data_IF_369338856592
#
_entry.id   IF_369338856592
#
_cell.length_a   1.000
_cell.length_b   1.000
_cell.length_c   1.000
_cell.angle_alpha   90.00
_cell.angle_beta   90.00
_cell.angle_gamma   90.00
#
_symmetry.space_group_name_H-M   'P 1'
#
loop_
_entity.id
_entity.type
_entity.pdbx_description
1 polymer ?
#
# COMPACT_ATOMS: atom_id res chain seq x y z
N UNK A 1 -10.60 -8.71 5.34
CA UNK A 1 -9.02 -8.38 4.95
C UNK A 1 -9.18 -6.69 4.11
N UNK A 2 -8.97 -5.82 5.43
CA UNK A 2 -8.94 -4.35 5.30
C UNK A 2 -7.64 -3.76 4.86
N UNK A 3 -7.71 -3.04 4.00
CA UNK A 3 -6.25 -3.00 3.31
C UNK A 3 -5.37 -2.21 4.24
N UNK A 4 -3.82 -2.71 3.96
CA UNK A 4 -3.12 -1.35 4.42
C UNK A 4 -3.37 0.06 3.63
N UNK A 5 -4.14 0.80 4.79
CA UNK A 5 -3.73 1.96 4.33
C UNK A 5 -2.99 3.00 3.88
N UNK A 6 -2.28 2.69 2.63
CA UNK A 6 -1.19 3.24 2.30
C UNK A 6 -1.49 4.25 2.71
N UNK A 7 -0.82 5.46 3.19
CA UNK A 7 -0.90 6.99 3.55
C UNK A 7 -0.73 7.65 2.10
N UNK A 8 -1.58 7.52 1.30
CA UNK A 8 -1.37 8.21 -0.18
C UNK A 8 -1.65 9.55 0.28
N UNK A 9 -0.94 10.35 0.17
CA UNK A 9 -0.85 12.38 0.91
C UNK A 9 -1.08 12.40 -1.13
N UNK A 10 -2.54 13.04 -1.24
CA UNK A 10 -2.92 13.29 -2.38
C UNK A 10 -2.72 14.96 -2.58
N UNK A 11 -2.03 15.69 -3.36
CA UNK A 11 -1.79 16.78 -4.10
C UNK A 11 -3.54 16.70 -5.44
N UNK A 12 -3.98 17.62 -5.54
CA UNK A 12 -5.00 17.68 -6.26
C UNK A 12 -4.78 16.90 -8.12
N UNK A 13 -6.03 16.53 -8.04
CA UNK A 13 -5.99 15.62 -9.70
C UNK A 13 -6.48 14.10 -9.50
N UNK A 14 -5.84 13.51 -8.31
CA UNK A 14 -5.89 12.00 -8.08
C UNK A 14 -6.97 11.34 -7.27
N UNK A 15 -7.50 10.51 -8.06
CA UNK A 15 -8.80 10.04 -7.36
C UNK A 15 -8.74 8.36 -7.51
N UNK A 16 -8.85 7.58 -6.73
CA UNK A 16 -9.44 6.06 -6.27
C UNK A 16 -10.56 5.68 -6.94
N UNK A 17 -10.50 4.76 -8.00
CA UNK A 17 -11.62 4.32 -8.16
C UNK A 17 -11.45 2.90 -8.57
N UNK A 18 -12.19 1.82 -8.29
CA UNK A 18 -11.95 0.10 -8.85
C UNK A 18 -11.02 -0.34 -8.70
N UNK A 19 -9.98 0.07 -7.22
CA UNK A 19 -8.65 -0.53 -6.88
C UNK A 19 -7.64 0.27 -7.63
N UNK A 20 -8.10 1.13 -8.72
CA UNK A 20 -6.85 1.76 -9.32
C UNK A 20 -6.60 3.44 -8.81
N UNK A 21 -5.53 3.87 -9.31
CA UNK A 21 -5.44 5.94 -8.88
C UNK A 21 -5.55 6.14 -10.59
N UNK A 22 -6.45 6.95 -10.67
CA UNK A 22 -6.55 8.10 -11.71
C UNK A 22 -6.14 9.46 -11.63
N UNK A 23 -5.48 9.65 -12.14
CA UNK A 23 -5.67 10.89 -12.57
C UNK A 23 -5.85 11.32 -13.25
N UNK A 24 -6.70 12.74 -13.18
CA UNK A 24 -7.54 13.80 -13.97
C UNK A 24 -6.40 14.80 -14.61
N UNK A 25 -6.40 14.79 -15.66
CA UNK A 25 -5.45 15.84 -16.12
C UNK A 25 -5.71 16.92 -15.66
N UNK A 26 -4.55 18.18 -15.12
CA UNK A 26 -4.95 19.35 -14.55
C UNK A 26 -3.69 20.79 -15.30
N UNK A 27 -4.49 21.84 -15.33
CA UNK A 27 -3.43 22.64 -15.65
C UNK A 27 -1.92 22.75 -14.67
N UNK A 28 -2.31 22.18 -13.45
CA UNK A 28 -1.49 21.89 -12.68
C UNK A 28 -0.01 20.83 -12.30
N UNK A 29 0.95 20.76 -11.69
CA UNK A 29 1.96 19.74 -11.90
C UNK A 29 1.11 19.11 -10.29
N UNK A 30 0.71 17.94 -10.45
CA UNK A 30 0.49 17.36 -9.21
C UNK A 30 1.09 15.72 -9.02
N UNK A 31 1.25 15.61 -7.82
CA UNK A 31 2.20 14.53 -6.44
C UNK A 31 1.52 14.10 -6.27
N UNK A 32 1.83 12.48 -6.17
CA UNK A 32 0.96 11.09 -5.55
C UNK A 32 2.51 11.13 -4.50
N UNK A 33 2.21 11.28 -3.32
CA UNK A 33 3.45 10.22 -2.54
C UNK A 33 3.26 9.19 -1.43
N UNK A 34 4.26 8.70 -1.77
CA UNK A 34 3.70 7.05 -0.31
C UNK A 34 5.20 7.11 0.67
N UNK A 35 5.22 7.05 1.41
CA UNK A 35 5.57 7.07 2.23
C UNK A 35 6.04 5.30 3.35
N UNK A 36 7.03 5.12 3.11
CA UNK A 36 7.81 3.62 3.72
C UNK A 36 9.07 3.48 4.22
N UNK A 37 8.65 2.70 5.33
CA UNK A 37 9.90 2.19 6.42
C UNK A 37 10.83 0.91 5.50
N UNK A 38 11.61 0.77 5.10
CA UNK A 38 11.48 -0.97 4.66
C UNK A 38 12.83 -1.22 5.91
N UNK A 39 12.15 -2.36 6.22
CA UNK A 39 13.39 -3.31 7.30
C UNK A 39 14.67 -4.13 6.56
N UNK A 40 14.42 -4.33 4.90
CA UNK A 40 15.54 -5.02 4.11
C UNK A 40 15.41 -4.19 2.89
N UNK A 41 16.48 -4.22 2.30
CA UNK A 41 16.33 -3.77 1.05
C UNK A 41 15.45 -4.37 -0.14
N UNK A 42 14.35 -3.45 -1.03
CA UNK A 42 13.47 -4.19 -1.33
C UNK A 42 12.96 -3.08 -2.44
N UNK A 43 11.67 -3.30 -3.24
CA UNK A 43 11.48 -2.22 -4.41
C UNK A 43 9.78 -1.82 -4.24
N UNK A 44 9.54 -0.81 -4.72
CA UNK A 44 8.07 -0.60 -5.62
C UNK A 44 7.92 -1.28 -6.95
N UNK A 45 7.09 -1.71 -7.09
CA UNK A 45 6.43 -2.61 -8.46
C UNK A 45 5.01 -1.77 -8.86
N UNK A 46 5.04 -1.08 -9.65
CA UNK A 46 3.69 -1.07 -10.34
C UNK A 46 3.36 -1.18 -11.62
N UNK A 47 1.91 -0.36 -12.00
CA UNK A 47 1.62 -1.44 -13.77
C UNK A 47 0.86 0.54 -13.92
N UNK A 48 1.02 0.95 -14.90
CA UNK A 48 0.63 2.28 -15.20
C UNK A 48 0.05 1.94 -16.54
N UNK A 49 -0.61 2.86 -16.96
CA UNK A 49 -1.10 3.39 -18.16
C UNK A 49 -1.44 4.46 -18.64
N UNK A 50 -0.60 5.48 -19.56
CA UNK A 50 -0.72 6.81 -20.68
C UNK A 50 -1.85 7.00 -21.42
N UNK A 51 -2.29 7.80 -21.25
CA UNK A 51 -3.59 8.37 -22.27
C UNK A 51 -2.83 8.17 -23.94
N UNK A 52 -3.57 7.64 -24.28
CA UNK A 52 -3.15 7.58 -26.40
C UNK A 52 -2.33 8.88 -26.78
N UNK A 53 -3.33 9.83 -26.41
CA UNK A 53 -2.56 11.33 -26.60
C UNK A 53 -2.25 12.20 -25.40
N UNK A 54 -0.60 11.29 -25.03
CA UNK A 54 -0.09 12.01 -23.83
C UNK A 54 1.06 12.82 -24.42
N UNK A 55 1.31 13.66 -25.53
CA UNK A 55 2.53 13.89 -25.62
C UNK A 55 2.65 15.55 -24.80
N UNK A 56 1.65 15.87 -24.26
CA UNK A 56 1.85 17.00 -23.22
C UNK A 56 2.42 16.51 -21.97
N UNK A 57 1.82 15.09 -21.41
CA UNK A 57 1.55 14.76 -20.25
C UNK A 57 3.22 14.01 -20.03
N UNK A 58 3.51 14.26 -19.01
CA UNK A 58 4.85 13.40 -18.55
C UNK A 58 4.43 12.61 -17.14
N UNK A 59 4.97 11.18 -16.71
CA UNK A 59 4.81 10.59 -15.41
C UNK A 59 6.34 10.24 -14.93
N UNK A 60 6.57 11.28 -14.21
CA UNK A 60 7.60 10.83 -13.67
C UNK A 60 7.98 10.16 -12.14
N UNK A 61 8.76 9.44 -11.61
CA UNK A 61 8.65 8.74 -10.33
C UNK A 61 10.17 9.04 -10.13
N UNK A 62 10.00 9.50 -9.02
CA UNK A 62 11.42 9.70 -8.07
C UNK A 62 11.33 9.39 -6.40
N UNK A 63 12.32 8.64 -6.06
CA UNK A 63 12.73 8.02 -4.81
C UNK A 63 12.99 8.92 -4.09
N UNK A 64 13.27 9.28 -2.93
CA UNK A 64 13.78 9.86 -2.04
C UNK A 64 14.30 9.36 -0.55
N UNK A 65 15.45 9.38 -0.24
CA UNK A 65 15.49 8.88 1.66
C UNK A 65 15.02 10.01 2.77
N UNK A 66 15.60 10.02 3.87
CA UNK A 66 14.99 10.59 4.96
C UNK A 66 15.85 12.24 4.47
N UNK A 67 16.63 12.67 4.12
CA UNK A 67 17.54 13.43 3.41
C UNK A 67 17.20 13.95 2.34
N UNK A 68 16.01 13.56 1.86
CA UNK A 68 15.58 14.36 0.94
C UNK A 68 16.84 13.87 -0.42
N UNK A 69 17.97 13.13 -0.12
CA UNK A 69 18.71 13.02 -1.43
C UNK A 69 17.79 12.18 -2.33
N UNK A 70 17.57 12.87 -3.91
CA UNK A 70 17.04 11.34 -4.76
C UNK A 70 18.85 9.99 -4.72
N UNK A 71 18.13 9.31 -4.96
CA UNK A 71 19.07 8.00 -5.42
C UNK A 71 19.56 8.18 -6.82
N UNK A 72 18.85 9.51 -7.82
CA UNK A 72 19.84 9.58 -9.26
C UNK A 72 20.94 10.78 -8.64
N UNK A 73 20.70 11.67 -7.37
CA UNK A 73 22.03 12.48 -7.57
C UNK A 73 22.68 11.81 -7.08
N UNK A 74 23.04 10.34 -6.06
CA UNK A 74 24.32 9.71 -5.60
C UNK A 74 24.95 8.70 -6.77
N UNK A 75 24.29 8.39 -7.79
CA UNK A 75 24.83 7.93 -8.86
C UNK A 75 25.34 8.70 -9.49
N UNK A 76 24.56 9.95 -10.26
CA UNK A 76 25.46 10.57 -11.22
C UNK A 76 26.61 11.47 -10.93
N UNK A 77 27.40 11.56 -9.83
CA UNK A 77 28.71 12.11 -9.36
C UNK A 77 29.15 10.56 -9.50
N UNK A 78 28.72 9.41 -9.71
CA UNK A 78 29.80 8.37 -9.91
C UNK A 78 29.66 7.63 -11.65
N UNK A 79 28.87 7.99 -12.58
CA UNK A 79 28.40 6.96 -13.44
C UNK A 79 28.86 8.18 -14.49
N UNK A 80 29.08 9.29 -14.27
CA UNK A 80 30.05 9.89 -15.93
C UNK A 80 31.02 9.69 -16.34
N UNK A 81 32.10 8.16 -15.77
CA UNK A 81 32.39 7.87 -16.74
C UNK A 81 32.37 6.27 -17.04
N UNK A 82 31.37 5.75 -16.70
CA UNK A 82 31.20 4.21 -17.60
C UNK A 82 29.56 4.32 -17.94
N UNK A 83 29.03 4.27 -19.30
CA UNK A 83 28.52 4.67 -20.45
C UNK A 83 27.08 3.98 -19.91
N UNK A 84 26.01 3.97 -19.64
CA UNK A 84 24.46 3.41 -20.38
C UNK A 84 24.80 2.13 -20.74
N UNK A 85 23.75 1.71 -19.87
CA UNK A 85 23.26 0.45 -19.53
C UNK A 85 21.80 1.05 -19.15
N UNK A 86 21.59 1.96 -20.13
CA UNK A 86 19.84 2.43 -20.36
C UNK A 86 19.69 1.18 -21.50
N UNK A 87 18.50 0.18 -20.55
CA UNK A 87 17.48 -0.87 -20.87
C UNK A 87 16.84 0.14 -21.77
N UNK A 88 17.05 -0.29 -22.91
CA UNK A 88 16.08 0.93 -24.13
C UNK A 88 15.23 0.95 -23.76
N UNK A 89 14.15 2.22 -23.81
CA UNK A 89 12.74 2.27 -23.88
C UNK A 89 12.33 1.79 -25.27
N UNK A 90 12.08 0.70 -25.25
CA UNK A 90 11.40 -0.20 -26.50
C UNK A 90 9.81 0.94 -26.73
N UNK A 91 9.80 1.28 -27.42
CA UNK A 91 8.55 2.16 -28.26
C UNK A 91 7.65 1.48 -27.80
N UNK A 92 6.89 1.81 -26.33
CA UNK A 92 6.02 0.49 -25.28
C UNK A 92 4.96 1.66 -26.14
N UNK A 93 4.23 0.37 -26.99
CA UNK A 93 2.91 1.03 -27.51
C UNK A 93 2.20 2.52 -26.78
N UNK A 94 2.36 3.44 -27.49
CA UNK A 94 1.46 4.45 -26.95
C UNK A 94 0.01 4.20 -26.64
N UNK A 95 -0.39 3.96 -24.78
CA UNK A 95 -1.36 3.91 -24.39
C UNK A 95 -2.12 2.04 -24.37
N UNK A 96 -0.33 1.71 -23.83
CA UNK A 96 -0.77 0.27 -23.03
C UNK A 96 -0.54 -0.06 -21.75
N UNK A 97 -0.64 -0.73 -21.13
CA UNK A 97 -0.49 -0.94 -20.05
C UNK A 97 1.35 -1.31 -20.07
N UNK A 98 1.51 -0.63 -19.01
CA UNK A 98 3.45 -0.87 -18.80
C UNK A 98 3.33 -1.20 -17.19
N UNK A 99 4.82 -1.63 -16.59
CA UNK A 99 5.08 -1.98 -15.30
C UNK A 99 6.43 -1.35 -15.49
N UNK A 100 6.34 -1.09 -13.92
CA UNK A 100 8.14 -0.19 -13.96
C UNK A 100 8.31 -0.52 -12.14
N UNK A 101 9.42 -0.77 -12.25
CA UNK A 101 9.95 -1.75 -10.92
C UNK A 101 11.09 -0.43 -10.25
N UNK A 102 10.87 -0.08 -9.25
CA UNK A 102 11.97 0.89 -8.82
C UNK A 102 12.46 0.14 -7.83
N UNK A 103 14.11 0.50 -7.04
CA UNK A 103 15.00 -0.20 -5.98
C UNK A 103 14.64 0.61 -4.88
N UNK A 104 14.22 0.58 -3.88
CA UNK A 104 13.87 0.78 -2.15
C UNK A 104 15.19 0.19 -1.69
N UNK A 105 15.85 1.59 -0.53
CA UNK A 105 16.99 0.74 0.25
C UNK A 105 16.57 0.76 1.48
N UNK A 106 17.33 -0.28 2.64
CA UNK A 106 16.50 -0.46 3.98
C UNK A 106 16.51 1.66 4.75
N UNK A 107 15.51 1.25 5.05
CA UNK A 107 15.30 2.98 5.63
C UNK A 107 13.56 3.46 5.36
N UNK A 108 13.60 4.60 5.89
CA UNK A 108 12.77 5.19 5.41
C UNK A 108 12.67 5.87 3.38
N UNK A 109 11.86 5.83 3.04
CA UNK A 109 12.01 5.96 1.57
C UNK A 109 10.50 6.80 1.20
N UNK A 110 10.35 7.81 0.34
CA UNK A 110 9.24 8.57 -0.11
C UNK A 110 9.80 8.36 -1.41
N UNK A 111 8.65 7.37 -1.68
CA UNK A 111 7.93 7.48 -3.26
C UNK A 111 7.39 8.39 -4.28
N UNK A 112 7.42 9.22 -4.95
CA UNK A 112 6.90 10.05 -5.59
C UNK A 112 6.30 10.25 -7.21
N UNK A 113 5.07 9.89 -7.40
CA UNK A 113 4.83 9.84 -9.15
C UNK A 113 3.92 11.78 -8.78
N UNK A 114 4.98 12.20 -9.85
CA UNK A 114 4.80 13.36 -10.15
C UNK A 114 4.51 13.05 -11.90
N UNK A 115 2.95 13.82 -11.88
CA UNK A 115 2.56 14.03 -13.26
C UNK A 115 2.51 15.42 -14.00
N UNK A 116 3.39 16.04 -15.03
CA UNK A 116 3.03 17.49 -15.36
C UNK A 116 2.67 17.67 -16.46
N UNK A 117 1.94 18.56 -16.91
CA UNK A 117 1.07 18.61 -18.29
C UNK A 117 2.09 20.51 -18.97
N UNK A 118 3.15 19.73 -19.71
CA UNK A 118 3.53 20.61 -20.60
C UNK A 118 2.60 21.41 -21.31
N UNK A 119 2.15 22.48 -21.21
CA UNK A 119 1.16 23.59 -22.36
C UNK A 119 -0.12 23.27 -22.23
N UNK A 120 -0.69 23.51 -22.13
CA UNK A 120 -2.62 24.11 -22.90
C UNK A 120 -3.15 23.05 -23.08
N UNK A 121 -2.74 21.52 -23.32
CA UNK A 121 -2.80 20.81 -24.62
C UNK A 121 -4.51 20.45 -24.12
N UNK A 122 -5.51 20.27 -24.92
CA UNK A 122 -6.73 19.68 -24.38
C UNK A 122 -6.69 18.60 -23.19
N UNK A 123 -6.50 18.63 -22.10
CA UNK A 123 -6.23 17.69 -21.67
C UNK A 123 -6.80 16.48 -21.75
N UNK A 124 -6.26 15.35 -21.89
CA UNK A 124 -6.51 13.86 -22.45
C UNK A 124 -7.37 14.13 -21.50
N UNK A 125 -8.86 13.45 -22.71
CA UNK A 125 -10.02 13.19 -21.48
C UNK A 125 -9.84 11.74 -20.99
N UNK A 126 -8.78 11.05 -21.73
CA UNK A 126 -8.46 9.52 -20.95
C UNK A 126 -7.88 10.17 -19.66
N UNK A 127 -7.68 9.08 -18.57
CA UNK A 127 -6.99 9.51 -17.30
C UNK A 127 -5.47 8.44 -17.76
N UNK A 128 -4.14 8.91 -16.76
CA UNK A 128 -3.10 8.35 -16.38
C UNK A 128 -3.96 7.29 -15.36
N UNK A 129 -3.70 6.36 -15.66
CA UNK A 129 -3.83 5.05 -14.82
C UNK A 129 -2.43 4.50 -13.62
N UNK A 130 -2.47 3.73 -12.60
CA UNK A 130 -2.09 3.65 -11.82
C UNK A 130 -2.74 2.05 -11.39
N UNK A 131 -2.26 1.15 -11.22
CA UNK A 131 -2.93 -0.07 -10.46
C UNK A 131 -1.38 -1.09 -9.67
N UNK A 132 -1.88 -2.22 -9.20
CA UNK A 132 -1.35 -2.98 -8.78
C UNK A 132 0.23 -2.24 -7.84
N UNK A 133 0.41 -1.65 -6.89
CA UNK A 133 1.60 -0.95 -5.94
C UNK A 133 1.85 -2.36 -5.28
N UNK A 134 3.05 -3.01 -5.42
CA UNK A 134 3.37 -3.70 -4.80
C UNK A 134 4.65 -3.06 -4.07
N UNK A 135 5.17 -4.04 -2.87
CA UNK A 135 6.22 -3.26 -1.58
C UNK A 135 6.34 -4.36 -1.43
N UNK A 136 7.90 -4.05 -1.84
CA UNK A 136 8.40 -5.57 -1.30
C UNK A 136 9.64 -4.92 0.12
N UNK A 137 10.05 -5.37 0.90
CA UNK A 137 11.01 -4.83 1.89
C UNK A 137 10.75 -4.22 3.23
N UNK A 138 8.97 -3.89 3.12
CA UNK A 138 8.48 -4.04 4.86
C UNK A 138 8.93 -4.88 5.26
N UNK A 139 8.96 -4.29 7.15
CA UNK A 139 8.25 -5.23 7.53
C UNK A 139 6.43 -5.62 7.76
N UNK A 140 6.36 -6.52 6.71
CA UNK A 140 5.04 -6.89 7.15
C UNK A 140 5.45 -7.67 8.56
N UNK A 141 4.35 -7.11 9.36
CA UNK A 141 3.37 -7.62 10.27
C UNK A 141 2.20 -7.50 9.64
N UNK A 142 1.71 -9.19 8.97
CA UNK A 142 0.49 -9.51 9.12
C UNK A 142 0.49 -8.95 10.81
N UNK A 143 0.02 -8.24 11.24
CA UNK A 143 -0.94 -7.33 12.72
C UNK A 143 -2.08 -8.72 12.22
N UNK A 144 -1.40 -9.64 12.88
CA UNK A 144 -2.77 -10.17 13.35
C UNK A 144 -3.33 -10.01 14.76
N UNK A 145 -4.09 -9.01 14.52
CA UNK A 145 -5.22 -9.37 15.77
C UNK A 145 -5.50 -9.77 16.40
N UNK A 146 -5.05 -9.96 17.73
CA UNK A 146 -6.25 -10.84 18.72
C UNK A 146 -7.40 -10.73 18.72
N UNK A 147 -7.75 -11.93 18.57
CA UNK A 147 -9.60 -11.93 18.80
C UNK A 147 -9.83 -11.60 20.39
N UNK A 148 -10.83 -10.51 20.09
CA UNK A 148 -11.61 -10.44 21.20
C UNK A 148 -12.03 -10.84 22.36
N UNK A 149 -11.96 -10.84 23.64
CA UNK A 149 -12.63 -12.07 24.72
C UNK A 149 -14.08 -12.50 24.55
N UNK A 150 -14.38 -13.60 24.31
CA UNK A 150 -15.75 -14.50 23.77
C UNK A 150 -15.69 -14.56 22.55
N UNK A 151 -14.60 -14.59 21.79
CA UNK A 151 -14.61 -15.45 20.34
C UNK A 151 -12.93 -16.06 20.71
N UNK A 152 -13.00 -16.58 19.45
CA UNK A 152 -11.53 -17.15 18.94
C UNK A 152 -11.22 -17.61 17.67
N UNK A 153 -10.42 -17.83 17.47
CA UNK A 153 -9.85 -17.76 15.66
C UNK A 153 -8.73 -18.68 15.80
N UNK A 154 -8.91 -19.93 14.36
CA UNK A 154 -7.35 -20.37 14.08
C UNK A 154 -6.57 -19.41 13.73
N UNK A 155 -4.97 -20.20 13.96
CA UNK A 155 -4.30 -19.08 13.48
C UNK A 155 -4.02 -18.73 11.94
N UNK A 156 -4.03 -17.65 11.22
CA UNK A 156 -4.08 -17.29 9.87
C UNK A 156 -6.07 -16.93 9.68
N UNK A 157 -6.65 -17.38 10.68
CA UNK A 157 -8.06 -16.97 10.34
C UNK A 157 -8.49 -15.23 10.11
N UNK A 158 -9.00 -14.77 9.20
CA UNK A 158 -9.67 -13.95 8.81
C UNK A 158 -10.54 -12.78 9.83
N UNK A 159 -11.46 -14.06 10.55
CA UNK A 159 -12.53 -13.83 11.16
C UNK A 159 -12.19 -14.04 12.47
N UNK A 160 -13.01 -13.67 13.78
CA UNK A 160 -13.10 -14.21 14.92
C UNK A 160 -14.46 -14.54 15.09
N UNK A 161 -14.71 -16.03 15.52
CA UNK A 161 -16.00 -17.15 15.67
C UNK A 161 -16.05 -16.54 17.18
N UNK A 162 -17.26 -16.23 17.60
CA UNK A 162 -17.73 -16.18 18.80
C UNK A 162 -18.10 -17.56 19.65
N UNK A 163 -17.72 -17.81 21.03
CA UNK A 163 -18.34 -18.78 21.40
C UNK A 163 -19.61 -19.48 21.84
N UNK A 164 -19.97 -20.36 22.03
CA UNK A 164 -21.47 -20.84 22.01
C UNK A 164 -22.18 -20.45 23.92
N UNK A 165 -22.98 -20.28 24.34
CA UNK A 165 -23.64 -20.29 25.12
C UNK A 165 -22.48 -21.01 26.36
N UNK A 166 -22.48 -20.76 27.55
CA UNK A 166 -21.26 -22.22 28.37
C UNK A 166 -20.53 -22.26 28.12
N UNK A 167 -19.43 -21.03 27.28
CA UNK A 167 -17.99 -21.02 26.67
C UNK A 167 -17.36 -19.76 26.69
N UNK A 168 -16.36 -20.27 27.34
CA UNK A 168 -15.72 -18.75 27.18
C UNK A 168 -14.36 -19.15 26.61
N UNK A 169 -13.78 -17.72 25.87
CA UNK A 169 -12.50 -17.46 25.28
C UNK A 169 -12.02 -16.64 26.15
N UNK A 170 -10.61 -16.33 26.47
CA UNK A 170 -9.63 -15.03 26.73
C UNK A 170 -8.94 -14.31 25.28
N UNK A 171 -8.92 -12.89 25.54
CA UNK A 171 -8.72 -12.48 24.33
C UNK A 171 -7.19 -13.64 23.50
N UNK A 172 -7.73 -13.58 22.28
CA UNK A 172 -6.31 -14.19 21.12
C UNK A 172 -6.37 -15.75 21.45
N UNK A 173 -8.01 -16.57 21.92
CA UNK A 173 -8.18 -18.00 22.15
C UNK A 173 -8.18 -18.70 20.77
N UNK A 174 -7.48 -19.45 20.71
CA UNK A 174 -7.73 -20.37 19.44
C UNK A 174 -8.62 -21.30 19.72
N UNK A 175 -9.53 -21.29 20.87
CA UNK A 175 -10.57 -22.60 20.70
C UNK A 175 -11.27 -21.97 21.67
N UNK A 176 -12.70 -21.98 21.86
CA UNK A 176 -13.40 -21.89 23.46
C UNK A 176 -13.26 -22.92 24.17
N UNK A 177 -12.98 -22.21 25.99
CA UNK A 177 -13.34 -23.56 26.72
C UNK A 177 -14.27 -23.73 26.95
N UNK A 178 -14.80 -24.34 28.08
CA UNK A 178 -15.88 -24.99 28.57
C UNK A 178 -16.10 -24.42 29.77
N UNK A 179 -17.27 -23.78 30.51
CA UNK A 179 -17.93 -23.05 31.71
C UNK A 179 -17.70 -24.44 32.61
N UNK A 180 -17.35 -24.32 33.68
CA UNK A 180 -17.48 -25.37 34.90
C UNK A 180 -18.94 -25.42 34.83
N UNK A 181 -19.40 -26.93 35.94
CA UNK A 181 -21.24 -26.72 35.61
C UNK A 181 -21.81 -25.67 36.74
N UNK A 182 -21.45 -25.01 37.57
CA UNK A 182 -21.64 -24.08 37.98
C UNK A 182 -21.44 -22.10 38.31
N UNK A 183 -20.88 -22.24 36.52
CA UNK A 183 -20.48 -20.83 36.29
C UNK A 183 -21.12 -20.89 34.82
N UNK A 184 -21.46 -19.31 34.34
CA UNK A 184 -22.26 -18.95 33.21
C UNK A 184 -21.11 -18.17 32.46
N UNK A 185 -21.19 -17.94 31.34
CA UNK A 185 -20.24 -17.10 30.36
C UNK A 185 -21.09 -16.66 29.92
N UNK A 186 -20.88 -14.89 30.35
CA UNK A 186 -21.90 -13.56 29.47
C UNK A 186 -21.69 -13.21 28.40
N UNK A 187 -22.33 -12.83 27.78
CA UNK A 187 -22.57 -12.53 26.56
C UNK A 187 -22.72 -11.03 26.01
N UNK A 188 -22.75 -9.99 27.02
CA UNK A 188 -22.65 -8.41 26.91
C UNK A 188 -21.97 -7.97 28.43
N UNK A 189 -21.18 -7.16 28.18
CA UNK A 189 -20.11 -6.56 29.95
C UNK A 189 -19.22 -7.06 30.31
N UNK A 190 -18.88 -6.77 31.22
CA UNK A 190 -17.49 -7.49 31.88
C UNK A 190 -17.51 -8.82 31.92
N UNK A 191 -18.15 -9.60 31.75
CA UNK A 191 -18.44 -10.82 31.74
C UNK A 191 -17.97 -11.82 30.40
N UNK A 192 -17.49 -10.93 29.73
CA UNK A 192 -17.05 -11.11 28.42
C UNK A 192 -15.88 -12.10 28.24
N UNK A 193 -15.91 -13.53 27.78
CA UNK A 193 -14.84 -14.18 27.57
C UNK A 193 -14.11 -15.02 29.06
N UNK A 194 -14.76 -14.99 30.32
CA UNK A 194 -14.33 -15.48 31.46
C UNK A 194 -15.86 -16.44 31.72
N UNK A 195 -16.14 -17.09 33.60
CA UNK A 195 -16.77 -17.73 33.07
C UNK A 195 -17.22 -17.18 34.87
N UNK A 196 -18.69 -16.68 35.36
CA UNK A 196 -18.71 -15.88 36.42
C UNK A 196 -19.70 -17.19 37.21
N UNK A 197 -19.76 -16.89 37.97
CA UNK A 197 -21.01 -17.64 39.41
C UNK A 197 -22.08 -16.93 39.16
N UNK A 198 -22.77 -18.32 38.78
CA UNK A 198 -24.37 -17.69 39.55
C UNK A 198 -24.60 -17.02 40.77
#
# INVERSE_FOLDING_TARGET
LVGCYLLLLFRTGWIVRDAELLYIPSSCISRLSFSANLVRPGFVEFSYRMPKNNKALSLHVDVRNQQCQSYREAMQSMLSKYSSSSRGHKDESNGDWQKRMVDLRTGANVVSWTVTNSAGAKASTEPIRISRIDILGLAFTRECSLCPSGTYSLGGAAECTPCSPGYFAPKGAAKCGRCPQTHYSGTVGRDLGECSFT
#
